data_IF_419062704163
#
_entry.id   IF_419062704163
#
_cell.length_a   1.000
_cell.length_b   1.000
_cell.length_c   1.000
_cell.angle_alpha   90.00
_cell.angle_beta   90.00
_cell.angle_gamma   90.00
#
_symmetry.space_group_name_H-M   'P 1'
#
loop_
_entity.id
_entity.type
_entity.pdbx_description
1 polymer ?
#
# COMPACT_ATOMS: atom_id res chain seq x y z
N UNK A 1 1.01 -0.10 3.72
CA UNK A 1 2.49 -1.25 4.26
C UNK A 1 1.07 -2.78 4.35
N UNK A 2 -0.35 -2.23 4.95
CA UNK A 2 -1.10 -3.43 5.26
C UNK A 2 -1.04 -4.53 4.41
N UNK A 3 -1.14 -4.28 2.53
CA UNK A 3 -1.15 -5.37 1.78
C UNK A 3 0.05 -6.36 1.79
N UNK A 4 1.53 -5.60 1.68
CA UNK A 4 2.71 -6.54 1.79
C UNK A 4 2.38 -7.12 2.83
N UNK A 5 2.56 -6.59 4.21
CA UNK A 5 2.09 -7.82 5.64
C UNK A 5 1.30 -9.11 5.32
N UNK A 6 -0.16 -8.77 4.82
CA UNK A 6 -0.42 -10.01 4.56
C UNK A 6 0.16 -10.74 3.90
N UNK A 7 0.73 -10.31 2.81
CA UNK A 7 1.02 -11.59 1.95
C UNK A 7 2.88 -11.63 2.41
N UNK A 8 3.05 -11.68 3.34
CA UNK A 8 4.34 -12.17 3.74
C UNK A 8 3.67 -12.90 4.53
N UNK A 9 2.36 -12.69 5.55
CA UNK A 9 2.39 -13.79 6.80
C UNK A 9 1.56 -14.79 5.52
N UNK A 10 0.98 -14.73 4.63
CA UNK A 10 0.14 -15.46 4.09
C UNK A 10 1.16 -16.49 3.82
N UNK A 11 2.63 -16.07 2.90
CA UNK A 11 3.35 -16.65 2.26
C UNK A 11 4.75 -17.76 3.71
N UNK A 12 4.28 -17.45 4.49
CA UNK A 12 5.56 -18.23 5.67
C UNK A 12 4.07 -18.71 6.96
N UNK A 13 3.10 -18.76 6.41
CA UNK A 13 2.21 -19.79 7.28
C UNK A 13 1.09 -19.95 6.39
N UNK A 14 1.24 -20.82 5.35
CA UNK A 14 0.04 -20.54 4.39
C UNK A 14 -1.11 -21.64 4.86
N UNK A 15 -0.76 -22.99 5.68
CA UNK A 15 -1.68 -23.56 6.05
C UNK A 15 -3.25 -23.00 7.21
N UNK A 16 -2.50 -21.82 7.55
CA UNK A 16 -3.09 -20.38 8.16
C UNK A 16 -4.80 -19.71 7.82
N UNK A 17 -3.96 -19.72 6.36
CA UNK A 17 -4.94 -18.59 5.58
C UNK A 17 -5.32 -19.49 4.65
N UNK A 18 -7.27 -19.05 4.66
CA UNK A 18 -7.92 -19.92 3.29
C UNK A 18 -7.86 -19.03 1.83
N UNK A 19 -7.87 -17.71 2.64
CA UNK A 19 -8.23 -16.88 1.08
C UNK A 19 -7.68 -15.10 1.91
N UNK A 20 -6.86 -14.27 0.21
CA UNK A 20 -6.16 -13.25 1.06
C UNK A 20 -6.75 -12.33 -0.24
N UNK A 21 -7.17 -10.86 0.77
CA UNK A 21 -7.34 -9.41 0.09
C UNK A 21 -6.34 -8.84 0.11
N UNK A 22 -5.86 -8.11 -0.78
CA UNK A 22 -5.16 -6.77 -0.94
C UNK A 22 -5.61 -5.81 -1.45
N UNK A 23 -5.49 -4.49 -0.90
CA UNK A 23 -6.01 -3.28 -1.46
C UNK A 23 -4.27 -2.60 -1.73
N UNK A 24 -5.06 -1.78 -2.47
CA UNK A 24 -3.81 -0.60 -2.98
C UNK A 24 -2.78 -1.05 -3.54
N UNK A 25 -1.94 -1.97 -2.91
CA UNK A 25 -0.59 -2.60 -3.06
C UNK A 25 -0.32 -4.20 -4.25
N UNK A 26 -0.24 -3.92 -5.21
CA UNK A 26 -0.25 -5.29 -6.05
C UNK A 26 0.65 -6.31 -5.00
N UNK A 27 0.07 -7.83 -5.12
CA UNK A 27 0.78 -8.64 -4.67
C UNK A 27 1.90 -9.25 -5.44
N UNK A 28 3.39 -10.22 -5.12
CA UNK A 28 4.16 -10.49 -6.21
C UNK A 28 5.09 -9.43 -6.22
N UNK A 29 5.90 -8.96 -7.56
CA UNK A 29 6.96 -8.25 -7.78
C UNK A 29 6.87 -7.41 -9.00
N UNK A 30 5.14 -7.09 -8.60
CA UNK A 30 4.89 -6.03 -9.39
C UNK A 30 5.03 -4.59 -9.24
N UNK A 31 5.14 -4.53 -8.14
CA UNK A 31 5.58 -2.71 -7.83
C UNK A 31 6.96 -2.82 -7.68
N UNK A 32 7.99 -3.75 -7.58
CA UNK A 32 9.08 -3.50 -7.70
C UNK A 32 9.33 -3.19 -8.81
N UNK A 33 9.00 -4.20 -9.82
CA UNK A 33 9.09 -4.16 -11.28
C UNK A 33 8.65 -2.89 -11.90
N UNK A 34 7.46 -2.31 -11.17
CA UNK A 34 7.36 -0.64 -12.05
C UNK A 34 8.19 -0.10 -11.21
N UNK A 35 9.27 0.18 -10.37
CA UNK A 35 10.08 0.91 -10.23
C UNK A 35 11.69 1.13 -11.21
N UNK A 36 11.64 -0.21 -11.85
CA UNK A 36 12.31 -0.10 -12.52
C UNK A 36 12.10 0.25 -14.32
N UNK A 37 10.87 -0.03 -14.83
CA UNK A 37 10.48 0.03 -16.04
C UNK A 37 9.64 1.43 -16.11
N UNK A 38 8.79 1.74 -14.62
CA UNK A 38 7.44 3.21 -15.33
C UNK A 38 8.35 4.03 -14.49
N UNK A 39 8.61 5.08 -15.44
CA UNK A 39 9.04 6.72 -14.82
C UNK A 39 7.70 7.54 -14.04
N UNK A 40 6.67 7.24 -14.67
CA UNK A 40 5.39 7.88 -14.07
C UNK A 40 4.89 7.19 -12.41
N UNK A 41 5.56 5.64 -12.46
CA UNK A 41 5.18 5.65 -10.89
C UNK A 41 6.57 5.94 -10.19
N UNK A 42 7.62 5.81 -10.20
CA UNK A 42 8.54 6.31 -9.66
C UNK A 42 8.39 7.83 -9.41
N UNK A 43 7.75 8.84 -10.39
CA UNK A 43 7.31 10.20 -9.49
C UNK A 43 6.01 10.42 -8.79
N UNK A 44 5.30 9.21 -9.01
CA UNK A 44 4.11 9.04 -8.02
C UNK A 44 4.48 8.93 -6.38
N UNK A 45 6.03 7.98 -6.63
CA UNK A 45 6.70 7.33 -5.02
C UNK A 45 7.59 8.00 -4.78
N UNK A 46 7.61 9.75 -5.18
CA UNK A 46 8.85 10.89 -4.94
C UNK A 46 8.84 10.89 -3.14
N UNK A 47 7.59 10.68 -2.48
CA UNK A 47 7.95 10.67 -1.05
C UNK A 47 8.52 9.31 -0.42
N UNK A 48 8.60 8.38 -1.56
CA UNK A 48 9.24 7.32 -0.58
C UNK A 48 11.00 7.59 -0.64
N UNK A 49 11.59 8.11 -1.62
CA UNK A 49 12.50 8.83 -1.57
C UNK A 49 13.12 10.10 -0.75
N UNK A 50 12.24 10.97 -0.72
CA UNK A 50 12.33 11.75 0.22
C UNK A 50 12.37 11.54 1.67
N UNK A 51 11.70 10.60 2.16
CA UNK A 51 12.04 10.09 3.36
C UNK A 51 12.98 9.53 3.48
N UNK A 52 13.95 9.26 3.00
CA UNK A 52 15.21 8.88 3.04
C UNK A 52 16.05 10.13 3.68
N UNK A 53 15.78 11.70 3.27
CA UNK A 53 16.43 12.54 3.40
C UNK A 53 15.94 12.94 5.12
N UNK A 54 17.05 13.28 5.65
CA UNK A 54 17.07 13.65 7.10
C UNK A 54 15.87 14.63 6.91
N UNK A 55 16.17 15.83 6.11
CA UNK A 55 14.89 16.71 6.44
C UNK A 55 13.44 16.66 5.94
N UNK A 56 13.23 15.48 6.36
CA UNK A 56 11.53 15.09 6.55
C UNK A 56 11.15 14.83 8.04
N UNK A 57 12.75 14.17 8.50
CA UNK A 57 12.21 14.44 10.26
C UNK A 57 11.70 16.17 10.94
N UNK A 58 11.83 17.07 9.93
CA UNK A 58 11.41 18.07 10.04
C UNK A 58 10.11 18.82 9.40
N UNK A 59 10.41 18.43 8.12
CA UNK A 59 9.33 18.61 7.41
C UNK A 59 7.70 17.89 7.34
N UNK A 60 7.62 17.02 7.29
CA UNK A 60 6.85 15.97 7.41
C UNK A 60 5.82 16.69 8.82
N UNK A 61 6.20 16.49 9.89
CA UNK A 61 5.59 16.92 10.99
C UNK A 61 5.48 18.54 11.01
N UNK A 62 5.71 19.11 10.18
CA UNK A 62 5.10 20.70 10.73
C UNK A 62 3.90 21.00 9.64
N UNK A 63 3.61 22.81 9.93
CA UNK A 63 2.41 23.26 10.12
C UNK A 63 1.32 22.14 10.41
N UNK A 64 1.28 21.47 11.27
CA UNK A 64 0.68 20.76 11.89
C UNK A 64 0.23 19.52 10.92
N UNK A 65 1.08 18.74 10.72
CA UNK A 65 1.53 17.46 9.70
C UNK A 65 0.65 18.11 7.89
N UNK A 66 0.89 19.15 7.89
CA UNK A 66 -0.20 19.61 6.17
C UNK A 66 0.41 18.67 5.27
N UNK A 67 1.60 18.12 5.27
CA UNK A 67 2.35 17.01 4.30
C UNK A 67 1.00 15.62 4.21
N UNK A 68 1.22 15.64 5.17
CA UNK A 68 -0.37 14.11 5.42
C UNK A 68 -1.24 14.67 4.67
N UNK A 69 -2.32 15.91 4.74
CA UNK A 69 -3.21 16.39 4.09
C UNK A 69 -2.62 16.63 2.25
N UNK A 70 -1.66 16.90 2.26
CA UNK A 70 -0.55 16.86 1.04
C UNK A 70 -1.31 15.20 0.17
N UNK A 71 -0.78 14.63 1.14
CA UNK A 71 -0.40 12.68 0.49
C UNK A 71 -1.73 12.45 0.19
N UNK A 72 -2.65 12.67 0.93
CA UNK A 72 -4.12 12.25 0.79
C UNK A 72 -4.69 12.87 -0.25
N UNK A 73 -4.78 13.90 -0.69
CA UNK A 73 -5.41 14.76 -1.92
C UNK A 73 -4.96 14.33 -2.88
N UNK A 74 -3.56 13.53 -3.00
CA UNK A 74 -2.40 13.52 -4.06
C UNK A 74 -3.23 12.19 -4.28
N UNK A 75 -3.26 11.36 -3.18
CA UNK A 75 -3.93 10.03 -3.38
C UNK A 75 -4.82 9.59 -3.54
N UNK A 76 -5.40 10.03 -3.50
CA UNK A 76 -7.55 9.92 -3.61
C UNK A 76 -7.85 11.33 -3.96
N UNK A 77 -7.80 11.50 -5.47
CA UNK A 77 -8.17 13.27 -6.12
C UNK A 77 -9.68 12.98 -5.68
N UNK A 78 -10.00 13.72 -5.09
CA UNK A 78 -11.88 13.94 -5.36
C UNK A 78 -12.73 13.74 -3.80
N UNK A 79 -11.72 12.76 -3.22
CA UNK A 79 -12.50 12.52 -2.26
C UNK A 79 -11.87 13.38 -1.13
N UNK A 80 -13.45 13.33 -0.16
CA UNK A 80 -13.21 14.64 1.23
C UNK A 80 -12.44 13.36 2.19
N UNK A 81 -11.35 14.05 2.19
CA UNK A 81 -10.90 12.99 3.03
C UNK A 81 -10.65 14.00 4.39
N UNK A 82 -11.14 14.82 4.94
CA UNK A 82 -10.90 15.83 5.88
C UNK A 82 -10.49 14.74 7.27
N UNK A 83 -11.88 14.50 7.40
CA UNK A 83 -12.28 13.72 8.94
C UNK A 83 -10.92 12.45 8.75
N UNK A 84 -10.93 11.58 8.12
CA UNK A 84 -9.74 10.51 7.87
C UNK A 84 -8.31 10.93 7.86
N UNK A 85 -8.01 11.99 7.16
CA UNK A 85 -7.02 12.71 7.24
C UNK A 85 -6.17 12.85 8.94
N UNK A 86 -7.60 13.85 9.55
CA UNK A 86 -6.94 14.21 10.93
C UNK A 86 -7.16 13.27 11.80
N UNK A 87 -7.61 11.99 11.78
CA UNK A 87 -7.32 10.87 12.03
C UNK A 87 -6.12 10.62 11.99
N UNK A 88 -5.76 9.91 11.29
CA UNK A 88 -4.39 9.93 10.64
C UNK A 88 -3.50 11.16 11.40
N UNK A 89 -3.39 12.16 11.33
CA UNK A 89 -2.54 12.67 12.00
C UNK A 89 -2.41 13.31 13.63
N UNK A 90 -4.00 12.93 14.13
CA UNK A 90 -3.95 12.92 15.46
C UNK A 90 -3.29 11.59 15.91
N UNK A 91 -2.74 10.39 15.31
CA UNK A 91 -1.99 9.28 15.67
C UNK A 91 -0.56 9.68 15.51
N UNK A 92 -0.34 10.33 14.41
CA UNK A 92 1.12 10.88 13.82
C UNK A 92 1.62 12.00 14.58
N UNK A 93 1.06 12.91 15.40
CA UNK A 93 1.15 14.22 16.50
C UNK A 93 2.32 13.42 17.32
N UNK A 94 2.61 12.08 17.86
CA UNK A 94 3.31 11.67 18.56
C UNK A 94 4.64 11.35 17.47
N UNK A 95 5.77 11.77 18.16
CA UNK A 95 7.06 11.91 17.66
C UNK A 95 7.32 10.65 17.29
N UNK A 96 7.01 9.55 18.05
CA UNK A 96 7.38 8.02 17.97
C UNK A 96 6.92 7.30 17.07
N UNK A 97 5.31 8.01 17.08
CA UNK A 97 4.40 7.16 15.77
C UNK A 97 5.04 7.58 14.60
N UNK A 98 4.76 8.67 14.21
CA UNK A 98 5.43 9.67 13.02
C UNK A 98 7.17 9.06 12.47
N UNK A 99 7.76 8.65 13.53
CA UNK A 99 9.98 7.95 13.32
C UNK A 99 9.42 6.74 12.90
N UNK A 100 8.18 5.80 13.50
CA UNK A 100 7.46 3.95 13.54
C UNK A 100 7.39 4.35 11.69
N UNK A 101 6.33 5.35 11.27
CA UNK A 101 5.76 5.31 10.18
C UNK A 101 7.17 5.79 8.71
N UNK A 102 7.96 7.09 9.05
CA UNK A 102 8.82 6.94 8.07
C UNK A 102 9.68 5.59 8.28
N UNK A 103 9.95 5.15 9.23
CA UNK A 103 10.79 3.75 9.13
C UNK A 103 10.72 2.91 8.25
N UNK A 104 9.13 2.43 8.00
CA UNK A 104 8.71 1.75 6.63
C UNK A 104 9.49 1.64 5.53
N UNK A 105 9.44 3.07 4.67
CA UNK A 105 9.97 3.35 3.99
C UNK A 105 11.76 3.51 4.40
N UNK A 106 12.30 3.61 5.33
CA UNK A 106 13.99 3.90 5.46
C UNK A 106 14.31 2.19 5.59
N UNK A 107 13.68 1.76 6.18
CA UNK A 107 13.70 0.00 6.23
C UNK A 107 13.42 -0.60 5.04
N UNK A 108 12.84 -0.27 3.95
CA UNK A 108 12.49 -1.39 2.77
C UNK A 108 13.63 -0.24 1.76
N UNK A 109 13.79 0.97 1.80
CA UNK A 109 14.56 1.49 0.60
C UNK A 109 15.58 2.43 0.64
N UNK A 110 16.35 1.90 2.00
CA UNK A 110 17.26 3.15 2.22
C UNK A 110 18.11 2.53 3.52
N UNK A 111 18.87 3.07 4.41
CA UNK A 111 19.69 1.97 5.71
C UNK A 111 18.77 2.51 6.97
N UNK A 112 17.28 2.10 6.97
CA UNK A 112 16.96 2.07 8.21
C UNK A 112 16.81 0.68 8.85
N UNK A 113 16.67 0.84 10.36
CA UNK A 113 16.98 -0.37 10.60
C UNK A 113 15.98 -1.37 10.48
N UNK A 114 16.76 -2.33 10.40
CA UNK A 114 16.35 -3.96 9.55
C UNK A 114 17.05 -4.81 10.74
N UNK A 115 15.67 -5.97 10.71
CA UNK A 115 16.17 -7.40 11.43
C UNK A 115 16.04 -8.52 10.21
N UNK A 116 17.52 -9.09 9.98
CA UNK A 116 17.59 -10.39 9.59
C UNK A 116 16.30 -11.63 9.63
N UNK A 117 16.28 -11.49 10.64
CA UNK A 117 15.07 -12.24 11.09
C UNK A 117 13.84 -12.40 10.30
N UNK A 118 13.52 -11.35 9.58
CA UNK A 118 12.25 -10.77 8.80
C UNK A 118 12.25 -11.13 7.14
N UNK A 119 13.83 -11.22 6.90
CA UNK A 119 14.34 -10.98 5.76
C UNK A 119 13.75 -12.38 4.38
N UNK A 120 13.63 -13.51 5.44
CA UNK A 120 12.58 -14.78 4.66
C UNK A 120 11.05 -14.16 4.26
N UNK A 121 10.89 -13.72 5.50
CA UNK A 121 8.82 -13.15 5.17
C UNK A 121 8.74 -12.15 4.30
N UNK A 122 9.75 -11.41 4.30
CA UNK A 122 9.81 -10.18 3.26
C UNK A 122 10.04 -10.91 1.62
N UNK A 123 10.95 -11.72 2.13
CA UNK A 123 11.37 -12.41 0.24
C UNK A 123 9.96 -13.01 -0.11
N UNK A 124 9.10 -14.12 0.70
CA UNK A 124 8.32 -15.16 0.66
C UNK A 124 6.72 -13.61 0.54
N UNK A 125 6.82 -12.51 0.59
CA UNK A 125 5.60 -12.12 0.44
C UNK A 125 5.61 -11.35 -0.89
N UNK A 126 7.04 -11.33 -1.74
CA UNK A 126 7.29 -10.90 -2.98
C UNK A 126 6.76 -11.97 -4.27
N UNK A 127 6.83 -13.27 -3.60
CA UNK A 127 6.38 -14.56 -4.45
C UNK A 127 4.57 -14.94 -4.71
N UNK A 128 4.58 -15.96 -5.51
CA UNK A 128 3.11 -16.55 -5.49
C UNK A 128 2.61 -16.92 -3.96
N UNK A 129 1.43 -16.57 -4.17
CA UNK A 129 0.53 -17.27 -3.07
C UNK A 129 -0.21 -18.74 -3.35
N UNK A 130 -0.78 -19.72 -2.64
CA UNK A 130 -0.96 -20.56 -2.63
C UNK A 130 -2.64 -20.94 -2.33
N UNK A 131 -3.03 -19.39 -1.81
CA UNK A 131 -3.98 -19.23 -1.63
C UNK A 131 -5.01 -18.55 -2.42
N UNK A 132 -5.93 -18.15 -2.51
CA UNK A 132 -6.80 -17.31 -3.68
C UNK A 132 -6.54 -16.41 -3.54
N UNK A 133 -6.31 -15.48 -4.09
CA UNK A 133 -5.85 -13.77 -3.89
C UNK A 133 -7.07 -12.83 -4.59
N UNK A 134 -7.69 -11.79 -3.64
CA UNK A 134 -7.94 -10.75 -4.16
C UNK A 134 -6.96 -9.91 -4.63
N UNK A 135 -6.38 -8.65 -5.58
CA UNK A 135 -6.09 -7.23 -5.64
C UNK A 135 -7.15 -6.30 -5.82
N UNK A 136 -7.39 -5.87 -5.23
CA UNK A 136 -8.50 -4.47 -5.01
C UNK A 136 -7.61 -3.04 -5.30
N UNK A 137 -7.48 -2.87 -6.77
CA UNK A 137 -7.08 -1.19 -7.18
C UNK A 137 -8.11 -0.14 -7.61
N UNK A 138 -8.27 0.95 -7.11
CA UNK A 138 -8.70 2.38 -6.82
C UNK A 138 -8.44 2.65 -8.89
N UNK A 139 -9.46 3.03 -9.75
CA UNK A 139 -8.85 3.66 -10.98
C UNK A 139 -8.05 4.73 -10.98
N UNK A 140 -8.46 5.72 -9.97
CA UNK A 140 -7.75 7.26 -10.22
C UNK A 140 -6.93 7.05 -8.75
N UNK A 141 -5.91 5.98 -8.11
CA UNK A 141 -4.86 5.57 -7.48
C UNK A 141 -3.79 6.62 -7.82
N UNK A 142 -3.81 7.94 -7.01
CA UNK A 142 -2.62 8.76 -7.80
C UNK A 142 -1.43 8.30 -6.11
N UNK A 143 -1.14 7.43 -5.82
CA UNK A 143 0.11 6.96 -5.00
C UNK A 143 0.00 5.41 -5.87
N UNK A 144 -0.07 4.52 -6.24
CA UNK A 144 0.22 3.77 -7.47
C UNK A 144 -0.92 3.64 -8.20
N UNK A 145 -0.37 3.91 -9.44
CA UNK A 145 -0.73 4.28 -10.93
C UNK A 145 -1.76 2.91 -11.17
N UNK A 146 -2.67 3.09 -12.37
CA UNK A 146 -3.07 1.80 -12.84
C UNK A 146 -2.24 1.17 -13.95
N UNK A 147 -1.16 1.21 -14.54
CA UNK A 147 -0.67 0.80 -15.23
C UNK A 147 0.32 0.06 -14.17
N UNK A 148 0.61 0.00 -12.73
CA UNK A 148 0.92 -0.94 -11.70
C UNK A 148 -0.22 -2.38 -11.66
N UNK A 149 -1.56 -1.90 -11.45
CA UNK A 149 -2.16 -2.95 -11.43
C UNK A 149 -2.11 -4.22 -13.13
N UNK A 150 -2.32 -3.33 -14.23
CA UNK A 150 -2.38 -3.56 -15.08
C UNK A 150 -0.59 -4.89 -15.36
N UNK A 151 0.56 -4.25 -14.56
CA UNK A 151 1.42 -4.96 -14.19
C UNK A 151 1.00 -6.20 -13.79
N UNK A 152 0.42 -6.25 -12.33
CA UNK A 152 0.22 -7.18 -11.73
C UNK A 152 -0.68 -8.46 -12.12
N UNK A 153 -1.64 -7.79 -13.16
CA UNK A 153 -2.25 -8.99 -13.88
C UNK A 153 -1.33 -9.88 -14.59
N UNK A 154 -0.68 -8.91 -14.80
CA UNK A 154 0.21 -9.95 -16.39
C UNK A 154 1.56 -11.06 -15.44
N UNK A 155 1.74 -10.37 -14.13
CA UNK A 155 3.03 -11.00 -13.38
C UNK A 155 2.28 -11.69 -12.25
N UNK A 156 0.79 -11.38 -11.96
CA UNK A 156 0.76 -12.54 -11.62
C UNK A 156 -0.91 -13.19 -11.14
N UNK A 157 -0.70 -14.00 -12.33
CA UNK A 157 -1.92 -14.51 -12.71
C UNK A 157 -2.71 -15.21 -12.01
N UNK A 158 -2.30 -15.64 -10.68
CA UNK A 158 -3.06 -16.34 -9.67
C UNK A 158 -3.83 -15.54 -9.09
N UNK A 159 -3.63 -14.16 -8.86
CA UNK A 159 -4.30 -13.34 -8.27
C UNK A 159 -5.49 -12.89 -9.21
N UNK A 160 -6.70 -12.57 -8.61
CA UNK A 160 -7.81 -11.81 -9.15
C UNK A 160 -7.82 -10.37 -9.01
N UNK A 161 -7.65 -9.50 -10.11
CA UNK A 161 -7.72 -8.21 -10.21
C UNK A 161 -8.45 -7.23 -10.62
N UNK A 162 -9.22 -6.76 -9.82
CA UNK A 162 -10.32 -5.66 -9.53
C UNK A 162 -10.41 -4.62 -9.12
N UNK A 163 -10.49 -3.75 -10.54
CA UNK A 163 -10.78 -2.03 -10.80
C UNK A 163 -11.85 -1.71 -10.00
N UNK A 164 -11.49 -0.83 -8.58
CA UNK A 164 -13.00 0.19 -8.63
C UNK A 164 -13.12 1.66 -9.14
N UNK A 165 -13.98 1.49 -9.90
CA UNK A 165 -13.92 2.89 -10.61
C UNK A 165 -14.29 4.06 -9.80
N UNK A 166 -13.34 5.27 -10.23
CA UNK A 166 -13.57 6.50 -9.07
C UNK A 166 -13.69 6.50 -8.06
N UNK A 167 -12.18 5.51 -7.41
CA UNK A 167 -11.85 5.20 -6.35
C UNK A 167 -9.99 5.59 -6.19
N UNK A 168 -10.03 6.35 -5.65
CA UNK A 168 -8.03 6.68 -5.49
C UNK A 168 -7.72 5.35 -4.66
N UNK A 169 -6.84 5.92 -3.61
CA UNK A 169 -5.45 5.40 -2.96
C UNK A 169 -6.46 4.06 -1.54
N UNK A 170 -7.28 5.09 -1.02
CA UNK A 170 -8.46 4.47 0.01
C UNK A 170 -9.46 4.22 -0.36
N UNK A 171 -10.15 3.27 -1.12
CA UNK A 171 -11.13 3.05 -1.83
C UNK A 171 -11.68 2.36 -0.88
N UNK A 172 -11.39 1.57 0.24
CA UNK A 172 -12.59 1.20 1.25
C UNK A 172 -12.91 2.59 2.13
N UNK A 173 -12.62 3.45 2.27
CA UNK A 173 -13.38 4.70 2.26
C UNK A 173 -14.08 6.04 1.59
N UNK A 174 -13.62 5.60 0.76
CA UNK A 174 -14.36 6.34 -0.35
C UNK A 174 -15.66 5.56 -1.29
N UNK A 175 -15.59 4.18 -1.36
CA UNK A 175 -16.55 3.37 -1.98
C UNK A 175 -16.72 2.21 -1.02
N UNK A 176 -17.02 2.26 0.15
CA UNK A 176 -17.50 1.47 1.10
C UNK A 176 -17.79 0.14 0.84
N UNK A 177 -19.33 0.25 0.83
CA UNK A 177 -20.60 -0.18 0.51
C UNK A 177 -19.91 -1.26 -1.01
N UNK A 178 -19.22 -0.87 -2.21
CA UNK A 178 -18.71 -1.86 -3.58
C UNK A 178 -17.22 -2.72 -2.50
N UNK A 179 -16.78 -2.16 -1.75
CA UNK A 179 -15.51 -2.70 -1.64
C UNK A 179 -15.83 -3.57 -0.18
N UNK A 180 -16.63 -3.58 -0.11
CA UNK A 180 -17.05 -4.12 1.70
C UNK A 180 -17.90 -5.45 1.30
N UNK A 181 -18.70 -5.50 -0.10
CA UNK A 181 -19.08 -6.66 -0.64
C UNK A 181 -18.25 -7.40 -1.72
N UNK A 182 -17.42 -6.80 -2.04
CA UNK A 182 -16.29 -8.12 -3.10
C UNK A 182 -15.63 -8.45 -1.64
N UNK A 183 -15.01 -8.05 -0.85
CA UNK A 183 -13.99 -8.75 0.46
C UNK A 183 -15.11 -9.92 0.76
N UNK A 184 -16.74 -9.00 1.46
CA UNK A 184 -17.53 -10.51 1.92
C UNK A 184 -17.73 -11.83 0.91
N UNK A 185 -17.96 -11.42 -0.28
CA UNK A 185 -18.14 -12.45 -1.95
C UNK A 185 -17.27 -13.38 -1.54
N UNK A 186 -15.69 -13.11 -1.74
CA UNK A 186 -14.82 -13.54 -2.00
C UNK A 186 -14.27 -14.41 -0.35
N UNK A 187 -14.24 -13.80 0.54
CA UNK A 187 -14.02 -14.81 1.90
C UNK A 187 -15.48 -16.00 2.08
N UNK A 188 -16.45 -15.86 1.80
CA UNK A 188 -17.63 -16.50 2.11
C UNK A 188 -17.67 -17.63 0.32
N UNK A 189 -16.97 -17.17 -0.86
CA UNK A 189 -16.90 -18.25 -1.83
C UNK A 189 -16.83 -19.48 -1.59
N UNK A 190 -17.49 -20.43 -1.94
CA UNK A 190 -17.51 -21.87 -1.88
C UNK A 190 -16.07 -22.62 -2.45
#
# INVERSE_FOLDING_TARGET
WGAPSVYGAAASEPQRWKRVVGMAVPPGSAMGMSFATNLEQTKRSWYMFYFQHPLSDMVVPANDLAYIDMLWRDWSPGYDGAIDSENCKACLRDPAHMAAALGYYRATLGTGARSEKYDAIQAAGGGELTQPTLYLHGSTDGCIGMEVAELARAMSPWAEVKIIEGAGHFMQLEKPAEVNKLIIDWITAK
#
